data_IF_408308459714
#
_entry.id   IF_408308459714
#
_cell.length_a   1.000
_cell.length_b   1.000
_cell.length_c   1.000
_cell.angle_alpha   90.00
_cell.angle_beta   90.00
_cell.angle_gamma   90.00
#
_symmetry.space_group_name_H-M   'P 1'
#
loop_
_entity.id
_entity.type
_entity.pdbx_description
1 polymer ?
#
# COMPACT_ATOMS: atom_id res chain seq x y z
N UNK A 1 -2.50 -18.58 36.32
CA UNK A 1 -2.20 -17.14 35.60
C UNK A 1 -1.77 -17.61 34.16
N UNK A 2 -2.22 -17.48 33.24
CA UNK A 2 -2.16 -17.93 31.73
C UNK A 2 -1.39 -17.03 31.47
N UNK A 3 0.17 -17.02 30.78
CA UNK A 3 0.74 -16.12 30.24
C UNK A 3 0.06 -15.40 28.85
N UNK A 4 -0.01 -14.38 28.66
CA UNK A 4 -0.32 -13.81 27.59
C UNK A 4 0.59 -14.04 26.40
N UNK A 5 0.44 -14.76 25.39
CA UNK A 5 1.52 -14.99 23.99
C UNK A 5 0.93 -13.88 23.16
N UNK A 6 1.74 -12.56 22.52
CA UNK A 6 1.16 -12.03 21.40
C UNK A 6 1.77 -12.30 20.43
N UNK A 7 0.81 -13.31 19.96
CA UNK A 7 0.82 -13.74 18.00
C UNK A 7 0.58 -12.52 17.43
N UNK A 8 0.82 -11.27 17.85
CA UNK A 8 1.20 -10.23 17.04
C UNK A 8 2.55 -10.47 16.04
N UNK A 9 2.63 -10.76 15.09
CA UNK A 9 4.01 -10.77 14.43
C UNK A 9 5.10 -9.65 14.76
N UNK A 10 6.14 -9.28 15.24
CA UNK A 10 6.23 -8.37 15.30
C UNK A 10 6.55 -7.34 14.85
N UNK A 11 5.70 -6.14 14.79
CA UNK A 11 5.16 -4.87 14.03
C UNK A 11 6.11 -4.53 13.03
N UNK A 12 6.24 -5.10 11.86
CA UNK A 12 6.89 -4.61 10.56
C UNK A 12 7.22 -3.07 10.57
N UNK A 13 7.61 -2.57 11.60
CA UNK A 13 7.36 -0.83 11.64
C UNK A 13 8.24 -0.30 10.61
N UNK A 14 7.48 -0.46 9.22
CA UNK A 14 7.94 0.64 8.09
C UNK A 14 9.45 1.38 8.41
N UNK A 15 10.70 1.61 7.89
CA UNK A 15 11.37 2.20 8.28
C UNK A 15 10.97 3.84 8.60
N UNK A 16 9.99 4.10 7.98
CA UNK A 16 9.44 5.56 7.44
C UNK A 16 8.41 5.60 8.24
N UNK A 17 7.89 6.91 8.53
CA UNK A 17 6.60 6.99 8.69
C UNK A 17 5.95 7.19 7.17
N UNK A 18 4.60 7.46 7.68
CA UNK A 18 3.63 7.48 6.37
C UNK A 18 4.00 8.62 5.25
N UNK A 19 5.25 8.38 4.07
CA UNK A 19 5.52 9.69 3.21
C UNK A 19 4.64 10.04 2.44
N UNK A 20 3.44 9.62 2.00
CA UNK A 20 2.40 9.90 0.83
C UNK A 20 2.01 11.39 1.48
N UNK A 21 1.71 11.82 2.57
CA UNK A 21 1.15 13.26 2.70
C UNK A 21 1.99 14.34 2.03
N UNK A 22 3.41 13.85 1.83
CA UNK A 22 4.63 14.89 1.93
C UNK A 22 4.59 15.41 0.32
N UNK A 23 4.35 14.45 -0.39
CA UNK A 23 4.45 14.15 -1.71
C UNK A 23 2.83 14.65 -2.19
N UNK A 24 1.86 14.52 -1.62
CA UNK A 24 0.53 15.35 -1.61
C UNK A 24 0.35 16.99 -1.73
N UNK A 25 1.09 16.82 -0.46
CA UNK A 25 0.91 18.38 -0.36
C UNK A 25 2.19 19.16 -0.95
N UNK A 26 2.92 18.51 -1.28
CA UNK A 26 3.89 19.12 -2.29
C UNK A 26 3.63 19.66 -4.27
N UNK A 27 2.51 18.25 -3.85
CA UNK A 27 2.00 18.54 -5.10
C UNK A 27 0.95 19.43 -5.29
N UNK A 28 -0.01 19.37 -4.25
CA UNK A 28 -0.37 20.81 -4.19
C UNK A 28 -0.04 22.28 -4.52
N UNK A 29 1.19 22.10 -3.49
CA UNK A 29 2.26 23.54 -3.93
C UNK A 29 2.16 23.55 -5.51
N UNK A 30 2.54 22.51 -5.82
CA UNK A 30 2.95 23.14 -7.45
C UNK A 30 1.70 23.17 -8.08
N UNK A 31 0.81 22.71 -8.23
CA UNK A 31 -0.09 22.56 -8.71
C UNK A 31 -1.09 24.27 -8.18
N UNK A 32 -0.76 24.84 -7.19
CA UNK A 32 -0.96 26.14 -6.69
C UNK A 32 0.03 27.50 -7.25
N UNK A 33 1.35 26.42 -7.48
CA UNK A 33 2.02 27.55 -8.75
C UNK A 33 1.47 27.88 -10.08
N UNK A 34 1.36 26.44 -10.73
CA UNK A 34 0.73 26.64 -12.29
C UNK A 34 -0.36 27.41 -12.37
N UNK A 35 -1.47 27.65 -11.05
CA UNK A 35 -2.60 27.76 -11.81
C UNK A 35 -2.87 29.42 -11.90
N UNK A 36 -1.83 30.31 -11.71
CA UNK A 36 -1.84 31.56 -12.08
C UNK A 36 -1.53 31.46 -13.69
N UNK A 37 -0.64 30.96 -13.98
CA UNK A 37 0.06 30.33 -15.70
C UNK A 37 -0.96 29.62 -16.32
N UNK A 38 -1.58 28.65 -15.47
CA UNK A 38 -2.85 28.01 -16.20
C UNK A 38 -4.27 29.38 -16.44
N UNK A 39 -4.54 30.39 -15.90
CA UNK A 39 -5.46 30.87 -16.18
C UNK A 39 -5.01 32.16 -16.80
N UNK A 40 -3.61 32.20 -17.17
CA UNK A 40 -3.05 33.58 -18.22
C UNK A 40 -2.49 34.45 -17.56
N UNK A 41 -1.84 34.39 -16.41
CA UNK A 41 -1.55 35.58 -15.37
C UNK A 41 0.03 34.74 -15.41
N UNK A 42 1.02 35.49 -15.10
CA UNK A 42 2.17 35.42 -14.73
C UNK A 42 3.56 34.88 -15.80
N UNK A 43 2.70 35.25 -17.09
CA UNK A 43 3.73 34.85 -17.96
C UNK A 43 5.02 35.68 -18.40
N UNK A 44 4.73 36.46 -17.75
CA UNK A 44 6.40 37.10 -17.79
C UNK A 44 7.54 36.72 -17.14
N UNK A 45 8.60 37.12 -17.60
CA UNK A 45 10.32 35.76 -17.24
C UNK A 45 10.33 35.89 -15.31
N UNK A 46 10.05 36.28 -15.10
CA UNK A 46 10.27 36.62 -13.32
C UNK A 46 8.51 35.56 -12.58
N UNK A 47 7.36 35.41 -13.43
CA UNK A 47 6.58 34.93 -13.10
C UNK A 47 6.94 33.01 -13.46
N UNK A 48 7.67 33.03 -14.78
CA UNK A 48 7.18 31.78 -14.73
C UNK A 48 9.15 31.27 -14.42
N UNK A 49 9.81 32.28 -13.84
CA UNK A 49 11.20 31.43 -13.04
C UNK A 49 10.71 30.98 -11.79
N UNK A 50 9.58 31.72 -11.37
CA UNK A 50 9.10 31.54 -9.58
C UNK A 50 8.41 30.32 -9.82
N UNK A 51 7.51 29.99 -10.30
CA UNK A 51 6.82 29.10 -10.86
C UNK A 51 7.62 28.05 -11.19
N UNK A 52 8.88 27.78 -12.02
CA UNK A 52 9.43 27.04 -12.05
C UNK A 52 10.72 26.43 -10.62
N UNK A 53 11.00 27.37 -9.95
CA UNK A 53 11.33 27.06 -8.63
C UNK A 53 10.91 26.50 -7.56
N UNK A 54 9.30 27.11 -7.82
CA UNK A 54 8.09 26.28 -6.84
C UNK A 54 7.86 24.63 -7.45
N UNK A 55 7.64 24.39 -7.99
CA UNK A 55 7.33 23.16 -9.78
C UNK A 55 8.88 22.00 -8.94
N UNK A 56 9.78 22.66 -8.85
CA UNK A 56 10.93 22.13 -8.76
C UNK A 56 11.36 21.64 -7.43
N UNK A 57 10.75 22.58 -6.17
CA UNK A 57 11.26 21.83 -5.06
C UNK A 57 9.81 21.66 -4.14
N UNK A 58 8.59 21.91 -4.54
CA UNK A 58 7.79 21.30 -4.00
C UNK A 58 6.91 19.95 -5.20
N UNK A 59 6.47 19.97 -5.97
CA UNK A 59 6.70 19.15 -6.90
C UNK A 59 7.54 18.52 -7.35
N UNK A 60 9.17 18.34 -7.50
CA UNK A 60 9.77 17.38 -7.83
C UNK A 60 10.62 16.66 -6.16
N UNK A 61 11.23 17.88 -5.79
CA UNK A 61 11.96 17.08 -3.98
C UNK A 61 10.79 16.54 -3.52
N UNK A 62 9.70 16.92 -2.69
CA UNK A 62 8.60 16.47 -2.18
C UNK A 62 8.35 14.98 -2.41
N UNK A 63 8.08 14.76 -3.91
CA UNK A 63 7.45 13.63 -4.46
C UNK A 63 8.15 12.69 -4.68
N UNK A 64 10.05 13.05 -4.90
CA UNK A 64 11.38 12.31 -5.24
C UNK A 64 11.50 11.59 -3.43
N UNK A 65 11.34 12.30 -2.50
CA UNK A 65 11.47 12.05 -0.83
C UNK A 65 10.40 11.01 -0.94
N UNK A 66 9.78 11.28 -1.19
CA UNK A 66 8.15 10.41 -1.20
C UNK A 66 8.45 9.19 -1.38
N UNK A 67 8.71 9.31 -3.13
CA UNK A 67 8.81 7.77 -4.06
C UNK A 67 10.45 7.17 -3.19
N UNK A 68 10.88 7.68 -2.56
CA UNK A 68 12.24 6.92 -2.07
C UNK A 68 12.07 6.22 -0.56
N UNK A 69 11.20 6.96 0.09
CA UNK A 69 10.39 6.31 1.48
C UNK A 69 9.78 5.59 1.18
N UNK A 70 9.00 5.77 0.36
CA UNK A 70 7.71 4.22 -0.05
C UNK A 70 8.67 3.02 -0.84
N UNK A 71 9.58 3.33 -1.52
CA UNK A 71 9.94 2.17 -1.34
C UNK A 71 11.08 1.20 -0.44
N UNK A 72 11.60 2.27 0.11
CA UNK A 72 12.25 1.39 1.61
C UNK A 72 11.19 1.09 2.56
N UNK A 73 10.29 1.66 2.14
CA UNK A 73 8.64 1.10 3.10
C UNK A 73 8.38 -0.20 2.44
N UNK A 74 8.71 -0.53 1.08
CA UNK A 74 8.39 -2.12 0.76
C UNK A 74 6.89 -1.55 -0.22
N UNK A 75 6.76 -0.08 -0.72
CA UNK A 75 5.57 -0.19 -1.71
C UNK A 75 5.80 0.25 -2.90
N UNK A 76 6.50 -0.34 -3.55
CA UNK A 76 6.60 -0.34 -4.93
C UNK A 76 5.82 0.55 -5.37
N UNK A 77 4.60 0.33 -4.92
CA UNK A 77 3.51 1.02 -6.03
C UNK A 77 3.33 1.83 -6.06
N UNK A 78 3.59 3.22 -4.49
CA UNK A 78 3.56 4.53 -4.12
C UNK A 78 4.91 4.69 -4.80
N UNK A 79 5.78 4.17 -4.34
CA UNK A 79 7.21 4.50 -4.56
C UNK A 79 7.53 4.98 -6.21
N UNK A 80 6.62 3.67 -7.26
CA UNK A 80 7.15 4.15 -8.52
C UNK A 80 6.69 5.32 -9.04
N UNK A 81 4.75 5.98 -8.67
CA UNK A 81 3.94 7.04 -9.09
C UNK A 81 4.65 8.10 -8.41
N UNK A 82 5.33 8.20 -7.48
CA UNK A 82 5.84 9.49 -6.62
C UNK A 82 7.01 9.92 -7.42
N UNK A 83 7.92 8.92 -7.85
CA UNK A 83 9.03 9.33 -8.58
C UNK A 83 9.17 9.81 -9.83
N UNK A 84 8.30 8.95 -10.41
CA UNK A 84 8.01 9.15 -11.76
C UNK A 84 7.34 10.43 -11.99
N UNK A 85 6.10 11.01 -11.34
CA UNK A 85 5.99 12.21 -11.21
C UNK A 85 6.95 13.45 -10.45
N UNK A 86 7.63 13.17 -9.44
CA UNK A 86 8.87 13.91 -9.08
C UNK A 86 9.74 14.24 -10.39
N UNK A 87 10.18 13.15 -11.28
CA UNK A 87 11.10 13.79 -12.44
C UNK A 87 10.35 14.68 -13.88
N UNK A 88 8.83 14.33 -13.35
CA UNK A 88 7.55 14.85 -14.67
C UNK A 88 7.46 16.57 -14.36
N UNK A 89 7.58 16.64 -12.68
CA UNK A 89 7.57 18.59 -11.60
C UNK A 89 9.19 18.84 -12.12
N UNK A 90 10.55 17.99 -12.35
CA UNK A 90 11.43 18.65 -12.55
C UNK A 90 11.46 19.25 -13.86
N UNK A 91 11.06 18.21 -14.88
CA UNK A 91 10.85 18.47 -16.84
C UNK A 91 10.25 19.52 -16.81
N UNK A 92 8.97 19.99 -16.21
CA UNK A 92 7.96 21.31 -15.92
C UNK A 92 8.55 22.17 -15.86
N UNK A 93 9.68 22.25 -14.38
CA UNK A 93 9.82 23.31 -13.73
C UNK A 93 11.27 23.87 -14.52
N UNK A 94 11.98 22.70 -15.46
CA UNK A 94 13.33 23.06 -16.40
C UNK A 94 12.43 23.89 -17.36
N UNK A 95 10.91 23.41 -18.36
CA UNK A 95 10.52 23.75 -19.49
C UNK A 95 9.57 25.62 -19.05
N UNK A 96 9.18 26.00 -17.96
CA UNK A 96 8.74 26.97 -17.72
C UNK A 96 10.25 28.07 -17.09
N UNK A 97 11.42 27.50 -16.80
CA UNK A 97 12.51 28.05 -16.57
C UNK A 97 13.49 28.93 -18.04
N UNK A 98 13.28 27.61 -19.16
CA UNK A 98 13.84 27.61 -20.53
C UNK A 98 13.00 28.80 -21.21
N UNK A 99 11.11 28.65 -21.08
CA UNK A 99 10.68 29.06 -21.69
C UNK A 99 10.93 31.00 -21.43
N UNK A 100 11.13 31.32 -19.68
CA UNK A 100 11.60 32.87 -19.46
C UNK A 100 13.05 32.75 -19.92
N UNK A 101 13.64 32.51 -20.03
CA UNK A 101 14.96 32.58 -20.97
C UNK A 101 14.89 33.26 -22.21
N UNK A 102 13.58 32.59 -23.52
CA UNK A 102 13.62 32.77 -24.53
C UNK A 102 14.08 31.51 -25.11
N UNK A 103 14.16 29.84 -24.54
CA UNK A 103 14.14 28.77 -25.03
C UNK A 103 12.82 28.01 -25.36
N UNK A 104 12.26 27.65 -26.57
CA UNK A 104 11.33 27.12 -26.79
C UNK A 104 11.22 25.20 -26.92
N UNK A 105 10.90 24.86 -26.09
CA UNK A 105 11.48 23.29 -26.05
C UNK A 105 10.48 22.47 -27.07
N UNK A 106 11.03 21.15 -27.55
CA UNK A 106 10.49 20.67 -28.41
C UNK A 106 9.48 20.06 -28.92
N UNK A 107 8.27 20.73 -28.83
CA UNK A 107 6.59 20.02 -28.58
C UNK A 107 6.46 18.73 -29.19
N UNK A 108 6.72 18.23 -30.44
CA UNK A 108 6.84 16.91 -30.72
C UNK A 108 7.27 15.67 -29.57
N UNK A 109 8.57 16.08 -29.30
CA UNK A 109 9.00 15.24 -28.12
C UNK A 109 8.07 15.23 -26.84
N UNK A 110 7.88 16.52 -26.48
CA UNK A 110 6.81 16.51 -25.03
C UNK A 110 6.02 15.87 -24.98
N UNK A 111 5.57 16.06 -26.51
CA UNK A 111 3.80 15.27 -26.69
C UNK A 111 4.25 13.74 -26.64
N UNK A 112 5.19 13.20 -27.35
CA UNK A 112 5.69 11.58 -27.36
C UNK A 112 5.70 11.44 -26.11
N UNK A 113 6.53 12.01 -24.62
CA UNK A 113 6.24 11.78 -23.28
C UNK A 113 5.65 11.73 -22.99
N UNK A 114 4.23 12.80 -23.19
CA UNK A 114 2.82 12.77 -22.50
C UNK A 114 2.32 12.00 -22.70
N UNK A 115 2.16 10.86 -24.09
CA UNK A 115 1.65 9.99 -24.19
C UNK A 115 1.86 8.67 -23.70
N UNK A 116 3.49 8.85 -23.16
CA UNK A 116 4.01 7.45 -22.98
C UNK A 116 3.52 7.22 -21.27
N UNK A 117 3.22 8.66 -20.70
CA UNK A 117 2.85 9.12 -18.89
C UNK A 117 1.82 8.38 -18.92
N UNK A 118 0.88 8.71 -20.38
CA UNK A 118 -0.74 8.37 -20.19
C UNK A 118 -0.68 6.94 -20.25
N UNK A 119 0.01 6.10 -20.96
CA UNK A 119 0.11 4.84 -21.11
C UNK A 119 0.36 4.09 -19.90
N UNK A 120 1.50 5.24 -19.15
CA UNK A 120 1.81 4.18 -17.50
C UNK A 120 0.83 4.01 -16.82
N UNK A 121 0.56 5.86 -16.54
CA UNK A 121 -0.39 5.99 -15.28
C UNK A 121 -1.70 5.60 -15.60
N UNK A 122 -2.68 5.11 -16.62
CA UNK A 122 -3.89 4.77 -16.72
C UNK A 122 -4.03 3.63 -15.95
N UNK A 123 -2.82 2.11 -16.48
CA UNK A 123 -2.74 0.93 -15.52
C UNK A 123 -2.96 1.12 -14.09
N UNK A 124 -1.81 2.12 -13.93
CA UNK A 124 -1.78 2.44 -11.90
C UNK A 124 -3.26 3.21 -11.75
N UNK A 125 -3.67 3.55 -12.16
CA UNK A 125 -5.26 4.14 -11.84
C UNK A 125 -6.03 3.10 -11.49
N UNK A 126 -6.12 1.98 -12.22
CA UNK A 126 -6.76 0.88 -11.97
C UNK A 126 -6.58 0.14 -10.80
N UNK A 127 -4.80 -0.08 -10.81
CA UNK A 127 -4.41 -0.77 -9.30
C UNK A 127 -4.88 -0.02 -8.04
N UNK A 128 -4.67 1.37 -8.08
CA UNK A 128 -5.18 2.48 -7.21
C UNK A 128 -6.67 1.84 -6.59
N UNK A 129 -7.21 1.45 -7.16
CA UNK A 129 -8.44 1.01 -7.04
C UNK A 129 -8.87 -0.24 -5.45
N UNK A 130 -7.38 -0.85 -5.60
CA UNK A 130 -7.81 -1.73 -4.45
C UNK A 130 -7.00 -0.99 -3.38
N UNK A 131 -7.29 0.00 -3.56
CA UNK A 131 -6.66 0.93 -1.96
C UNK A 131 -7.93 1.85 -1.73
N UNK A 132 -8.22 3.39 -2.51
CA UNK A 132 -9.04 3.93 -2.13
C UNK A 132 -9.93 4.52 -3.63
N UNK A 133 -11.19 4.72 -3.42
CA UNK A 133 -11.95 5.76 -4.39
C UNK A 133 -11.16 7.17 -4.39
N UNK A 134 -10.86 7.52 -3.10
CA UNK A 134 -10.54 9.36 -2.94
C UNK A 134 -9.43 9.16 -4.03
N UNK A 135 -7.84 8.35 -3.73
CA UNK A 135 -6.99 7.70 -4.76
C UNK A 135 -7.12 7.58 -6.39
N UNK A 136 -8.84 6.86 -6.70
CA UNK A 136 -8.44 6.40 -7.92
C UNK A 136 -9.09 7.98 -8.76
N UNK A 137 -10.06 8.87 -7.96
CA UNK A 137 -10.82 9.68 -8.53
C UNK A 137 -9.24 11.26 -8.49
N UNK A 138 -8.87 11.34 -7.97
CA UNK A 138 -7.17 12.02 -8.03
C UNK A 138 -6.46 11.26 -9.18
N UNK A 139 -6.42 10.26 -9.66
CA UNK A 139 -5.83 9.84 -10.26
C UNK A 139 -6.44 9.26 -11.84
N UNK A 140 -7.29 9.41 -11.94
CA UNK A 140 -8.49 9.59 -13.04
C UNK A 140 -8.38 11.03 -13.70
N UNK A 141 -8.07 12.22 -12.56
CA UNK A 141 -7.90 13.70 -12.77
C UNK A 141 -6.74 14.03 -13.48
N UNK A 142 -6.02 13.54 -13.33
CA UNK A 142 -4.73 12.95 -13.90
C UNK A 142 -3.98 12.75 -14.95
N UNK A 143 -5.36 11.48 -15.37
CA UNK A 143 -5.59 11.04 -16.66
C UNK A 143 -6.08 11.73 -17.70
N UNK A 144 -7.27 12.45 -17.24
CA UNK A 144 -7.84 13.09 -18.05
C UNK A 144 -7.17 14.73 -18.28
N UNK A 145 -6.31 15.34 -17.50
CA UNK A 145 -5.44 15.94 -17.31
C UNK A 145 -4.49 15.70 -18.76
N UNK A 146 -4.00 14.55 -18.55
CA UNK A 146 -3.05 14.25 -19.50
C UNK A 146 -3.86 14.29 -21.18
N UNK A 147 -5.33 13.13 -21.13
CA UNK A 147 -5.82 13.24 -22.24
C UNK A 147 -5.85 14.94 -22.84
N UNK A 148 -6.05 16.10 -22.31
CA UNK A 148 -6.65 17.50 -22.63
C UNK A 148 -5.68 17.45 -23.35
N UNK A 149 -4.11 17.92 -22.98
CA UNK A 149 -2.70 18.27 -23.12
C UNK A 149 -2.66 17.47 -24.34
N UNK A 150 -2.55 16.15 -24.30
CA UNK A 150 -2.27 15.08 -25.85
C UNK A 150 -3.31 15.59 -27.32
N UNK A 151 -4.73 15.92 -26.68
CA UNK A 151 -6.00 16.62 -27.55
C UNK A 151 -4.91 18.08 -27.95
N UNK A 152 -4.91 18.81 -26.84
CA UNK A 152 -4.32 20.66 -27.18
C UNK A 152 -2.98 20.22 -28.04
N UNK A 153 -2.16 19.12 -28.22
CA UNK A 153 -1.08 19.14 -28.54
C UNK A 153 -0.93 18.47 -30.11
N UNK A 154 -2.44 17.50 -30.24
CA UNK A 154 -2.36 17.36 -32.01
C UNK A 154 -3.35 18.30 -32.36
N UNK A 155 -4.23 18.96 -32.04
CA UNK A 155 -5.52 19.82 -32.55
C UNK A 155 -4.67 21.32 -32.61
N UNK A 156 -4.04 21.88 -31.91
CA UNK A 156 -4.06 23.08 -31.27
C UNK A 156 -4.79 24.14 -30.95
N UNK A 157 -5.92 23.47 -30.29
CA UNK A 157 -7.07 23.88 -30.00
C UNK A 157 -6.82 24.74 -28.59
N UNK A 158 -7.40 25.59 -28.71
CA UNK A 158 -7.53 26.04 -27.13
C UNK A 158 -9.01 25.87 -26.14
N UNK A 159 -9.82 25.00 -26.62
CA UNK A 159 -10.80 24.74 -26.44
C UNK A 159 -10.60 24.10 -24.79
N UNK A 160 -9.54 23.60 -25.06
CA UNK A 160 -9.09 22.47 -23.59
C UNK A 160 -8.71 23.36 -22.90
N UNK A 161 -7.64 24.82 -22.84
CA UNK A 161 -7.26 25.13 -21.97
C UNK A 161 -8.08 25.17 -20.27
N UNK A 162 -9.31 25.96 -20.69
CA UNK A 162 -10.15 25.97 -19.42
C UNK A 162 -10.12 24.01 -19.00
N UNK A 163 -10.23 23.37 -19.24
CA UNK A 163 -10.44 22.38 -18.95
C UNK A 163 -8.92 21.46 -18.21
N UNK A 164 -7.64 22.23 -19.08
CA UNK A 164 -6.60 21.80 -18.33
C UNK A 164 -6.18 22.48 -16.87
N UNK A 165 -6.69 24.13 -17.13
CA UNK A 165 -6.66 24.61 -15.52
C UNK A 165 -7.47 24.34 -14.88
N UNK A 166 -8.37 24.08 -15.09
CA UNK A 166 -9.78 23.48 -14.23
C UNK A 166 -9.17 22.06 -13.26
N UNK A 167 -9.11 21.36 -13.94
CA UNK A 167 -7.84 19.67 -13.73
C UNK A 167 -6.78 20.05 -12.72
N UNK A 168 -5.52 20.88 -13.20
CA UNK A 168 -4.92 21.56 -12.13
C UNK A 168 -5.36 21.95 -11.41
N UNK A 169 -6.37 22.77 -10.80
CA UNK A 169 -6.63 23.11 -9.60
C UNK A 169 -7.53 21.84 -8.63
N UNK A 170 -8.21 21.14 -9.68
CA UNK A 170 -9.01 20.03 -8.44
C UNK A 170 -7.91 19.01 -8.04
N UNK A 171 -6.78 18.35 -9.10
CA UNK A 171 -5.29 18.05 -8.53
C UNK A 171 -5.09 18.67 -7.75
N UNK A 172 -4.61 19.36 -7.43
CA UNK A 172 -4.07 20.35 -5.94
C UNK A 172 -4.89 20.12 -5.12
N UNK A 173 -6.28 20.41 -5.14
CA UNK A 173 -7.49 20.51 -4.00
C UNK A 173 -7.44 19.05 -3.48
N UNK A 174 -7.65 17.98 -4.63
CA UNK A 174 -7.85 16.84 -3.89
C UNK A 174 -6.37 16.04 -3.50
N UNK A 175 -5.44 16.67 -3.88
CA UNK A 175 -4.44 16.12 -3.27
C UNK A 175 -3.76 16.55 -1.52
N UNK A 176 -4.19 17.97 -1.82
CA UNK A 176 -4.35 18.31 -0.33
C UNK A 176 -5.28 17.84 0.47
N UNK A 177 -6.07 17.56 0.02
CA UNK A 177 -7.41 16.71 1.18
C UNK A 177 -7.12 15.71 1.55
N UNK A 178 -6.38 14.64 0.63
CA UNK A 178 -6.30 13.55 1.26
C UNK A 178 -4.86 13.37 1.79
N UNK A 179 -3.79 14.75 1.33
CA UNK A 179 -2.84 14.79 2.72
C UNK A 179 -3.14 14.96 3.64
N UNK A 180 -4.25 16.40 4.40
CA UNK A 180 -4.52 16.54 5.58
C UNK A 180 -5.38 15.48 6.24
N UNK A 181 -6.02 14.34 5.33
CA UNK A 181 -7.12 13.23 5.84
C UNK A 181 -5.77 12.28 6.29
N UNK A 182 -4.75 12.43 5.69
CA UNK A 182 -3.85 11.31 6.10
C UNK A 182 -2.77 11.19 7.36
N UNK A 183 -2.83 13.01 7.43
CA UNK A 183 -1.92 13.26 9.11
C UNK A 183 -2.83 13.88 9.95
N UNK A 184 -4.40 14.10 9.55
CA UNK A 184 -5.07 14.82 10.50
C UNK A 184 -6.01 13.57 11.47
N UNK A 185 -6.21 12.95 10.42
CA UNK A 185 -7.43 11.86 11.24
C UNK A 185 -6.69 11.08 12.63
N UNK A 186 -5.66 10.56 12.00
CA UNK A 186 -5.17 9.89 12.90
C UNK A 186 -4.43 10.41 14.18
N UNK A 187 -3.86 11.89 14.42
CA UNK A 187 -3.98 13.05 15.27
C UNK A 187 -5.11 13.04 16.20
N UNK A 188 -6.05 12.87 15.46
CA UNK A 188 -7.32 13.55 16.25
C UNK A 188 -8.24 12.22 16.59
N UNK A 189 -7.87 11.45 16.18
CA UNK A 189 -8.57 9.54 16.75
C UNK A 189 -9.82 9.56 15.81
N UNK A 190 -10.48 10.44 15.10
CA UNK A 190 -11.10 10.46 14.53
C UNK A 190 -11.50 10.74 13.09
N UNK A 191 -12.12 10.17 12.01
CA UNK A 191 -12.44 10.86 10.34
C UNK A 191 -12.83 12.45 10.68
N UNK A 192 -12.30 13.43 10.08
CA UNK A 192 -12.39 14.58 9.87
C UNK A 192 -12.65 14.99 8.91
N UNK A 193 -11.64 14.64 8.00
CA UNK A 193 -11.50 14.84 6.40
C UNK A 193 -12.07 13.23 5.74
N UNK A 194 -13.23 12.95 5.06
CA UNK A 194 -13.72 11.64 4.44
C UNK A 194 -12.46 11.14 3.30
N UNK A 195 -11.75 9.94 3.43
CA UNK A 195 -11.22 9.15 2.23
C UNK A 195 -11.85 7.96 2.64
N UNK A 196 -12.90 7.79 1.12
CA UNK A 196 -13.27 6.42 0.70
C UNK A 196 -12.56 5.49 0.43
N UNK A 197 -13.09 4.18 0.99
CA UNK A 197 -12.35 3.40 0.57
C UNK A 197 -11.91 2.40 -0.19
N UNK A 198 -11.68 1.07 -0.79
CA UNK A 198 -11.29 0.45 -1.70
C UNK A 198 -12.29 0.60 -2.97
N UNK A 199 -12.46 0.58 -4.34
CA UNK A 199 -13.21 0.37 -5.12
C UNK A 199 -13.31 -0.96 -5.38
N UNK A 200 -12.23 -1.49 -5.43
CA UNK A 200 -12.09 -3.13 -6.16
C UNK A 200 -11.65 -3.90 -4.47
N UNK A 201 -12.26 -5.04 -4.44
CA UNK A 201 -11.92 -5.71 -3.25
C UNK A 201 -10.84 -6.86 -4.12
N UNK A 202 -9.72 -7.38 -3.35
CA UNK A 202 -9.22 -8.41 -3.65
C UNK A 202 -9.50 -9.64 -2.92
N UNK A 203 -10.07 -10.58 -2.92
CA UNK A 203 -9.68 -12.12 -2.51
C UNK A 203 -8.65 -12.25 -1.59
N UNK A 204 -8.53 -12.10 -0.37
CA UNK A 204 -7.35 -12.33 0.41
C UNK A 204 -7.59 -14.11 0.52
N UNK A 205 -6.90 -14.78 -0.11
CA UNK A 205 -6.59 -15.98 0.38
C UNK A 205 -6.36 -16.09 1.49
N UNK A 206 -7.10 -16.43 2.72
CA UNK A 206 -7.47 -16.52 3.80
C UNK A 206 -6.55 -17.74 4.56
N UNK A 207 -5.58 -17.34 5.65
CA UNK A 207 -4.79 -18.66 5.90
C UNK A 207 -5.61 -19.57 6.81
N UNK A 208 -5.95 -20.57 5.94
CA UNK A 208 -6.67 -21.83 6.24
C UNK A 208 -6.18 -22.43 7.63
N UNK A 209 -6.79 -21.88 8.33
CA UNK A 209 -6.22 -22.69 10.03
C UNK A 209 -7.12 -23.90 10.62
N UNK A 210 -8.00 -24.42 9.24
CA UNK A 210 -8.46 -25.72 9.82
C UNK A 210 -8.00 -26.78 10.09
N UNK A 211 -6.53 -27.21 9.43
CA UNK A 211 -5.94 -28.51 9.35
C UNK A 211 -5.09 -28.06 10.92
N UNK A 212 -4.75 -26.60 11.34
CA UNK A 212 -4.04 -26.96 12.79
C UNK A 212 -5.36 -26.82 13.82
N UNK A 213 -6.01 -25.72 13.70
CA UNK A 213 -7.38 -26.41 14.55
C UNK A 213 -7.42 -27.80 14.87
N UNK A 214 -7.56 -28.83 13.79
CA UNK A 214 -7.76 -29.90 13.87
C UNK A 214 -7.17 -30.89 14.63
N UNK A 215 -5.60 -30.15 14.59
CA UNK A 215 -4.52 -30.84 15.46
C UNK A 215 -4.63 -30.47 16.72
N UNK A 216 -5.08 -29.37 16.93
CA UNK A 216 -4.76 -28.80 18.26
C UNK A 216 -6.30 -29.63 19.35
N UNK A 217 -7.38 -29.63 18.56
CA UNK A 217 -8.54 -30.19 18.46
C UNK A 217 -8.19 -31.31 19.44
N UNK A 218 -7.42 -32.32 18.40
CA UNK A 218 -7.30 -34.08 18.72
C UNK A 218 -6.41 -33.96 20.00
N UNK A 219 -5.42 -33.25 19.81
CA UNK A 219 -4.09 -33.18 21.06
C UNK A 219 -3.99 -32.96 22.07
N UNK A 220 -5.52 -31.66 22.57
CA UNK A 220 -6.00 -31.59 23.57
C UNK A 220 -7.09 -32.17 24.16
N UNK A 221 -7.87 -32.68 23.53
CA UNK A 221 -8.82 -33.65 24.27
C UNK A 221 -7.80 -34.94 24.62
N UNK A 222 -6.48 -35.59 23.98
CA UNK A 222 -5.97 -36.00 24.46
C UNK A 222 -5.39 -36.06 25.62
N UNK A 223 -5.03 -34.75 26.14
CA UNK A 223 -4.67 -34.03 27.04
C UNK A 223 -5.53 -33.60 28.10
N UNK A 224 -6.42 -34.08 27.88
CA UNK A 224 -7.59 -33.84 29.12
C UNK A 224 -7.96 -35.34 29.73
N UNK A 225 -7.92 -36.12 28.71
CA UNK A 225 -7.81 -37.22 28.99
C UNK A 225 -6.48 -38.32 29.52
N UNK A 226 -5.28 -38.14 29.14
CA UNK A 226 -3.78 -38.67 29.50
C UNK A 226 -3.39 -37.92 29.76
N UNK A 227 -3.32 -36.24 30.15
CA UNK A 227 -2.24 -35.87 30.17
C UNK A 227 -0.82 -35.22 28.94
N UNK A 228 0.31 -35.63 30.22
CA UNK A 228 1.29 -34.69 28.79
C UNK A 228 1.83 -36.41 28.12
N UNK A 229 0.90 -37.65 27.94
CA UNK A 229 1.30 -38.81 27.15
C UNK A 229 1.41 -38.46 25.62
N UNK A 230 2.74 -38.48 24.91
CA UNK A 230 2.63 -38.62 23.48
C UNK A 230 1.83 -39.65 22.90
N UNK A 231 1.39 -38.88 21.67
CA UNK A 231 0.20 -39.40 20.42
C UNK A 231 1.18 -39.69 19.59
N UNK A 232 1.06 -41.68 19.30
CA UNK A 232 1.87 -41.37 18.20
C UNK A 232 1.38 -40.68 16.52
N UNK A 233 2.14 -40.35 15.84
CA UNK A 233 1.78 -39.26 14.60
C UNK A 233 0.74 -40.26 13.76
N UNK A 234 0.89 -41.40 13.72
CA UNK A 234 0.10 -42.19 12.48
C UNK A 234 -1.44 -42.45 13.39
N UNK A 235 -1.83 -42.41 14.39
CA UNK A 235 -2.79 -42.53 15.86
C UNK A 235 -3.77 -40.66 15.11
N UNK A 236 -2.61 -39.43 15.44
CA UNK A 236 -3.08 -38.41 15.05
C UNK A 236 -3.30 -37.85 13.33
N UNK A 237 -2.53 -39.20 12.91
CA UNK A 237 -3.13 -38.54 11.23
C UNK A 237 -4.48 -39.56 10.96
N UNK A 238 -4.77 -40.40 12.10
CA UNK A 238 -6.40 -41.33 12.09
C UNK A 238 -7.59 -40.37 12.49
N UNK A 239 -6.96 -39.86 13.50
CA UNK A 239 -7.79 -38.91 14.13
C UNK A 239 -8.30 -37.39 13.66
N UNK A 240 -7.79 -37.07 12.84
CA UNK A 240 -7.91 -35.91 12.16
C UNK A 240 -8.32 -36.09 10.85
N UNK A 241 -8.17 -37.19 10.28
CA UNK A 241 -7.86 -37.70 8.59
C UNK A 241 -9.68 -36.77 7.76
N UNK A 242 -10.51 -37.11 8.82
CA UNK A 242 -11.79 -36.59 8.35
C UNK A 242 -11.68 -35.13 8.64
N UNK A 243 -11.41 -34.48 9.22
CA UNK A 243 -11.49 -32.98 9.20
C UNK A 243 -10.75 -32.38 8.48
N UNK A 244 -9.61 -32.89 8.43
CA UNK A 244 -8.79 -32.39 7.17
C UNK A 244 -9.02 -32.70 5.99
N UNK A 245 -10.11 -33.52 5.46
CA UNK A 245 -10.16 -34.40 4.11
C UNK A 245 -9.29 -34.78 3.29
N UNK A 246 -8.16 -35.87 4.10
CA UNK A 246 -7.28 -36.71 3.83
C UNK A 246 -6.02 -35.66 3.18
N UNK A 247 -5.88 -34.34 3.51
CA UNK A 247 -4.91 -32.99 3.60
C UNK A 247 -3.36 -33.88 4.27
N UNK A 248 -2.34 -33.58 4.11
CA UNK A 248 -1.54 -34.16 4.66
C UNK A 248 -0.88 -33.38 5.98
N UNK A 249 -0.90 -33.68 6.98
CA UNK A 249 -0.79 -33.06 8.26
C UNK A 249 0.62 -32.42 8.58
N UNK A 250 1.77 -33.41 7.85
CA UNK A 250 3.03 -33.03 8.57
C UNK A 250 3.39 -32.00 8.87
N UNK A 251 3.60 -30.97 6.99
CA UNK A 251 4.06 -29.66 7.47
C UNK A 251 3.01 -28.82 8.48
N UNK A 252 2.56 -29.20 8.74
CA UNK A 252 1.65 -27.95 9.64
C UNK A 252 1.98 -28.52 11.02
N UNK A 253 2.69 -29.81 11.61
CA UNK A 253 3.02 -30.42 12.61
C UNK A 253 4.24 -29.78 12.87
N UNK A 254 5.16 -30.10 12.02
CA UNK A 254 6.04 -29.49 11.51
C UNK A 254 6.20 -27.82 11.99
N UNK A 255 5.64 -27.00 10.93
CA UNK A 255 5.22 -25.93 11.25
C UNK A 255 4.83 -25.35 13.27
N UNK A 256 4.12 -26.02 14.30
CA UNK A 256 3.22 -26.11 14.89
C UNK A 256 4.73 -26.49 16.07
N UNK A 257 5.12 -27.46 15.79
CA UNK A 257 6.62 -27.44 16.82
C UNK A 257 7.75 -26.61 16.29
N UNK A 258 8.24 -25.86 15.61
CA UNK A 258 9.26 -24.93 15.68
C UNK A 258 8.65 -23.24 15.76
N UNK A 259 7.05 -23.35 15.77
CA UNK A 259 6.70 -22.38 16.69
C UNK A 259 6.25 -22.68 18.33
N UNK A 260 6.67 -23.77 18.65
CA UNK A 260 7.05 -24.20 20.00
C UNK A 260 5.80 -24.51 20.99
N UNK A 261 4.72 -25.26 20.27
CA UNK A 261 3.35 -25.45 20.56
C UNK A 261 3.38 -26.84 20.74
N UNK A 262 3.93 -27.38 19.62
CA UNK A 262 4.17 -29.07 19.79
C UNK A 262 5.35 -29.38 20.92
N UNK A 263 5.30 -30.87 21.24
CA UNK A 263 6.64 -31.28 21.44
C UNK A 263 6.31 -32.46 20.92
N UNK A 264 7.77 -33.05 20.39
CA UNK A 264 7.75 -33.89 19.25
C UNK A 264 8.92 -35.13 19.87
N UNK A 265 8.81 -36.20 20.06
CA UNK A 265 9.70 -37.20 19.83
C UNK A 265 9.99 -37.82 18.57
N UNK A 266 11.31 -37.91 17.90
CA UNK A 266 11.86 -38.07 16.58
C UNK A 266 12.74 -39.21 17.18
N UNK A 267 12.53 -40.09 15.94
CA UNK A 267 13.73 -40.93 15.76
C UNK A 267 15.34 -40.70 15.51
N UNK A 268 15.91 -41.70 15.30
CA UNK A 268 17.61 -41.28 15.11
C UNK A 268 17.99 -40.69 13.75
N UNK A 269 16.73 -41.11 12.85
CA UNK A 269 16.85 -40.51 11.71
C UNK A 269 15.63 -39.27 11.37
N UNK A 270 15.43 -38.67 12.64
CA UNK A 270 14.99 -37.35 12.70
C UNK A 270 13.43 -36.88 12.02
N UNK A 271 12.79 -38.44 12.14
CA UNK A 271 11.63 -38.41 11.50
C UNK A 271 10.57 -38.35 12.97
N UNK A 272 9.43 -37.53 12.64
CA UNK A 272 8.36 -37.54 13.85
C UNK A 272 8.02 -38.89 14.47
N UNK A 273 8.14 -39.29 15.55
CA UNK A 273 7.82 -40.74 15.99
C UNK A 273 5.71 -40.38 16.95
N UNK A 274 5.78 -39.39 17.68
CA UNK A 274 5.07 -38.95 18.50
C UNK A 274 5.05 -37.21 18.88
N UNK A 275 3.76 -37.30 19.12
CA UNK A 275 3.82 -35.47 19.15
C UNK A 275 2.70 -35.64 20.46
N UNK A 276 2.54 -34.19 21.19
CA UNK A 276 2.08 -33.51 22.53
C UNK A 276 1.63 -32.15 22.24
N UNK A 277 1.04 -31.77 22.47
CA UNK A 277 0.66 -30.36 23.32
C UNK A 277 1.63 -29.95 24.28
N UNK A 278 2.69 -29.01 24.25
CA UNK A 278 3.29 -28.59 25.52
C UNK A 278 2.51 -27.46 26.54
N UNK A 279 3.01 -26.92 27.53
CA UNK A 279 2.25 -25.92 28.03
C UNK A 279 1.68 -24.73 27.41
N UNK A 280 2.66 -23.89 26.56
CA UNK A 280 2.32 -23.23 25.13
C UNK A 280 1.52 -23.52 24.44
N UNK A 281 1.31 -24.53 23.65
CA UNK A 281 -0.08 -25.17 23.10
C UNK A 281 -1.55 -25.47 23.73
N UNK A 282 -1.20 -25.85 25.00
CA UNK A 282 -2.60 -25.86 25.63
C UNK A 282 -3.17 -24.37 26.19
N UNK A 283 -2.01 -23.52 26.81
CA UNK A 283 -2.53 -22.49 27.25
C UNK A 283 -3.21 -21.58 25.68
N UNK A 284 -2.79 -21.33 24.51
CA UNK A 284 -3.17 -20.62 22.87
C UNK A 284 -4.35 -21.98 23.08
N UNK A 285 -4.42 -22.47 23.16
CA UNK A 285 -6.33 -23.56 22.76
C UNK A 285 -7.20 -23.17 23.45
N UNK A 286 -6.86 -22.77 25.16
CA UNK A 286 -7.71 -22.62 25.74
C UNK A 286 -7.83 -20.80 25.33
N UNK A 287 -7.16 -20.02 25.09
CA UNK A 287 -7.43 -18.89 24.73
C UNK A 287 -8.11 -18.42 23.52
N UNK A 288 -7.75 -19.16 22.04
CA UNK A 288 -7.88 -19.10 20.86
C UNK A 288 -9.07 -19.71 20.66
N UNK A 289 -9.27 -20.63 20.97
CA UNK A 289 -10.31 -21.78 20.24
C UNK A 289 -11.38 -21.90 21.19
N UNK A 290 -10.87 -21.93 22.24
CA UNK A 290 -12.20 -22.55 23.25
C UNK A 290 -12.93 -20.48 23.78
N UNK A 291 -12.41 -19.57 23.88
CA UNK A 291 -12.19 -17.77 24.24
C UNK A 291 -12.13 -17.87 25.21
N UNK A 292 -11.30 -18.56 26.27
CA UNK A 292 -11.95 -18.77 27.77
C UNK A 292 -11.24 -16.68 28.37
N UNK A 293 -10.91 -15.77 27.80
CA UNK A 293 -10.39 -15.01 27.80
C UNK A 293 -10.88 -13.69 28.41
N UNK A 294 -12.34 -14.22 28.23
CA UNK A 294 -13.36 -13.02 28.49
C UNK A 294 -14.09 -13.29 30.28
N UNK A 295 -13.15 -13.71 31.13
CA UNK A 295 -13.60 -13.80 32.67
C UNK A 295 -12.67 -12.91 33.25
#
# INVERSE_FOLDING_TARGET
>A
MVRKIDVTTPAHSEPYGNPVPLGLLGLGVGCAALTPIAFGHGLEPAGLKTAALLCLLFGGCCQFLTGYMEFRNRNAFAGAVFTLFSFNWVVTAWELYAISVGFIPHHGIKLAVDIALLMILAPLTVGFGYFSKSLVLFLVDIDLLYVCKIVKGFTGTQAVNLPIAALTVGLGLMGIWIALATLINPVVGRQVFRIAGPLFFARRKRFDFSTRRAIFDVLYARWKERAFEPMPLEELQDRVKDAVAGAPILPDVHYLWEFGYLDVTTTEANEIRSVRLNARGIDLHEQLVLGKWEV
#
